data_IF_401492631630
#
_entry.id   IF_401492631630
#
_cell.length_a   1.000
_cell.length_b   1.000
_cell.length_c   1.000
_cell.angle_alpha   90.00
_cell.angle_beta   90.00
_cell.angle_gamma   90.00
#
_symmetry.space_group_name_H-M   'P 1'
#
loop_
_entity.id
_entity.type
_entity.pdbx_description
1 polymer ?
#
# COMPACT_ATOMS: atom_id res chain seq x y z
N UNK A 1 -25.98 9.95 40.63
CA UNK A 1 -26.10 11.07 39.88
C UNK A 1 -25.22 11.09 38.47
N UNK A 2 -26.05 11.68 37.73
CA UNK A 2 -25.71 11.71 36.44
C UNK A 2 -25.13 13.43 36.73
N UNK A 3 -24.21 13.83 36.70
CA UNK A 3 -23.41 15.29 36.19
C UNK A 3 -22.74 15.48 35.34
N UNK A 4 -23.41 16.54 34.85
CA UNK A 4 -22.91 17.30 33.26
C UNK A 4 -23.20 16.57 32.18
N UNK A 5 -23.49 17.04 30.92
CA UNK A 5 -23.90 16.92 29.25
C UNK A 5 -23.22 16.20 28.99
N UNK A 6 -21.98 14.98 29.11
CA UNK A 6 -20.98 14.49 28.81
C UNK A 6 -21.33 14.54 27.32
N UNK A 7 -20.71 15.63 26.41
CA UNK A 7 -20.83 15.89 24.68
C UNK A 7 -19.51 14.60 24.07
N UNK A 8 -19.40 13.70 25.00
CA UNK A 8 -18.26 12.39 24.33
C UNK A 8 -18.31 11.34 25.14
N UNK A 9 -17.86 10.07 24.61
CA UNK A 9 -17.84 8.97 25.19
C UNK A 9 -16.51 8.50 26.18
N UNK A 10 -16.14 8.04 27.18
CA UNK A 10 -14.89 8.48 27.90
C UNK A 10 -14.73 6.83 27.49
N UNK A 11 -13.16 6.39 27.10
CA UNK A 11 -12.84 5.38 27.04
C UNK A 11 -11.91 5.07 27.89
N UNK A 12 -11.43 4.20 28.91
CA UNK A 12 -10.35 3.96 29.45
C UNK A 12 -9.21 3.67 28.50
N UNK A 13 -8.01 4.31 28.07
CA UNK A 13 -7.23 4.35 27.73
C UNK A 13 -5.68 4.89 28.73
N UNK A 14 -5.03 3.41 28.17
CA UNK A 14 -3.36 3.44 28.96
C UNK A 14 -2.48 3.56 27.62
N UNK A 15 -1.23 4.54 27.99
CA UNK A 15 -0.62 4.97 27.69
C UNK A 15 0.76 4.13 28.43
N UNK A 16 1.70 3.07 27.36
CA UNK A 16 2.83 2.75 27.78
C UNK A 16 4.02 3.95 27.70
N UNK A 17 4.66 3.85 28.72
CA UNK A 17 5.28 5.18 28.74
C UNK A 17 6.85 4.98 27.79
N UNK A 18 7.15 3.89 27.68
CA UNK A 18 8.18 3.01 27.04
C UNK A 18 7.99 3.24 25.11
N UNK A 19 7.12 2.68 25.21
CA UNK A 19 6.91 2.28 23.69
C UNK A 19 6.06 4.04 23.13
N UNK A 20 5.26 4.78 23.91
CA UNK A 20 4.15 5.84 23.56
C UNK A 20 3.37 4.79 22.85
N UNK A 21 2.76 3.88 22.76
CA UNK A 21 1.94 3.08 22.64
C UNK A 21 0.30 3.39 23.07
N UNK A 22 -0.36 3.74 22.51
CA UNK A 22 -2.01 3.77 23.51
C UNK A 22 -2.51 2.31 23.60
N UNK A 23 -2.98 1.84 24.28
CA UNK A 23 -4.11 0.83 24.41
C UNK A 23 -5.09 0.46 25.31
N UNK A 24 -6.02 -0.17 24.92
CA UNK A 24 -7.37 0.25 25.67
C UNK A 24 -7.64 -0.71 26.59
N UNK A 25 -7.60 -0.46 28.50
CA UNK A 25 -7.56 -0.83 29.38
C UNK A 25 -8.96 -2.06 29.45
N UNK A 26 -8.98 -3.19 28.71
CA UNK A 26 -10.28 -4.11 29.29
C UNK A 26 -11.31 -3.79 29.11
N UNK A 27 -11.77 -3.74 27.85
CA UNK A 27 -13.33 -3.16 27.90
C UNK A 27 -14.69 -4.35 27.52
N UNK A 28 -14.97 -4.84 27.76
CA UNK A 28 -16.53 -6.05 28.32
C UNK A 28 -17.47 -5.31 26.63
N UNK A 29 -16.94 -4.04 26.21
CA UNK A 29 -18.38 -3.57 24.95
C UNK A 29 -17.42 -4.03 23.38
N UNK A 30 -18.84 -4.38 23.15
CA UNK A 30 -19.30 -4.78 21.35
C UNK A 30 -18.48 -3.96 20.71
N UNK A 31 -17.99 -3.07 20.77
CA UNK A 31 -17.01 -1.94 20.51
C UNK A 31 -15.96 -2.25 20.67
N UNK A 32 -14.82 -2.70 21.25
CA UNK A 32 -13.62 -2.95 21.60
C UNK A 32 -12.63 -3.25 20.25
N UNK A 33 -13.33 -3.91 19.46
CA UNK A 33 -12.64 -4.32 18.00
C UNK A 33 -12.27 -2.82 17.26
N UNK A 34 -13.58 -2.66 17.33
CA UNK A 34 -13.35 -1.16 16.34
C UNK A 34 -12.35 -0.10 16.86
N UNK A 35 -12.67 0.19 18.30
CA UNK A 35 -11.51 0.62 19.37
C UNK A 35 -10.21 0.40 19.00
N UNK A 36 -9.52 -1.08 19.19
CA UNK A 36 -8.68 -1.77 18.66
C UNK A 36 -7.87 -1.36 17.98
N UNK A 37 -8.64 -1.40 16.70
CA UNK A 37 -8.34 -0.94 15.41
C UNK A 37 -7.77 0.44 14.92
N UNK A 38 -8.71 1.22 15.45
CA UNK A 38 -8.32 2.89 15.61
C UNK A 38 -7.02 3.18 16.49
N UNK A 39 -6.82 2.63 17.36
CA UNK A 39 -5.65 2.58 18.50
C UNK A 39 -4.36 1.75 17.26
N UNK A 40 -4.63 0.98 16.67
CA UNK A 40 -3.48 0.75 15.89
C UNK A 40 -3.54 1.63 15.06
N UNK A 41 -3.98 2.55 14.04
CA UNK A 41 -3.83 3.30 13.70
C UNK A 41 -3.34 4.46 13.89
N UNK A 42 -3.83 4.89 15.32
CA UNK A 42 -3.10 5.99 15.93
C UNK A 42 -1.73 5.78 16.05
N UNK A 43 -1.28 4.48 16.51
CA UNK A 43 -0.14 4.11 16.72
C UNK A 43 0.86 4.08 15.85
N UNK A 44 0.38 3.43 14.76
CA UNK A 44 1.02 3.94 13.55
C UNK A 44 1.64 5.40 12.69
N UNK A 45 0.20 5.85 12.95
CA UNK A 45 0.48 7.16 12.70
C UNK A 45 1.41 7.97 13.67
N UNK A 46 1.52 7.57 15.02
CA UNK A 46 2.41 8.24 15.61
C UNK A 46 3.60 8.00 15.74
N UNK A 47 4.07 6.88 15.36
CA UNK A 47 5.89 5.99 14.61
C UNK A 47 5.64 7.21 13.57
N UNK A 48 4.74 7.12 12.54
CA UNK A 48 5.24 7.92 10.97
C UNK A 48 5.75 9.24 11.41
N UNK A 49 4.87 9.80 12.34
CA UNK A 49 5.30 11.33 13.09
C UNK A 49 6.97 11.43 13.57
N UNK A 50 6.95 10.76 14.13
CA UNK A 50 7.86 10.50 15.12
C UNK A 50 9.58 10.80 13.91
N UNK A 51 9.29 10.07 12.81
CA UNK A 51 10.12 9.56 11.56
C UNK A 51 10.10 10.96 10.70
N UNK A 52 9.82 12.19 10.81
CA UNK A 52 9.56 13.32 10.49
C UNK A 52 10.86 14.38 10.84
N UNK A 53 11.66 15.02 10.34
CA UNK A 53 12.39 16.17 10.53
C UNK A 53 11.43 17.04 11.43
N UNK A 54 11.79 17.81 12.22
CA UNK A 54 11.42 18.58 13.42
C UNK A 54 10.79 19.63 12.71
N UNK A 55 9.52 20.26 12.32
CA UNK A 55 8.50 19.88 13.86
C UNK A 55 7.54 18.63 14.08
N UNK A 56 7.96 17.59 13.34
CA UNK A 56 7.03 16.40 13.40
C UNK A 56 5.22 16.67 12.90
N UNK A 57 5.28 17.64 12.27
CA UNK A 57 4.37 18.32 11.64
C UNK A 57 3.94 17.94 10.14
N UNK A 58 2.92 16.79 9.53
CA UNK A 58 3.04 17.38 8.12
C UNK A 58 3.50 18.05 7.14
N UNK A 59 4.25 18.20 6.14
CA UNK A 59 4.63 19.38 5.04
C UNK A 59 3.41 19.77 4.63
N UNK A 60 3.26 20.85 4.10
CA UNK A 60 2.24 20.58 3.17
C UNK A 60 2.58 19.41 1.41
N UNK A 61 1.31 19.00 1.45
CA UNK A 61 1.43 17.99 0.28
C UNK A 61 2.63 18.60 -0.73
N UNK A 62 2.63 19.51 -1.30
CA UNK A 62 3.44 19.84 -2.49
C UNK A 62 4.61 20.76 -1.98
N UNK A 63 6.06 20.96 -2.11
CA UNK A 63 6.55 19.88 -2.55
C UNK A 63 6.78 18.82 -2.34
N UNK A 64 6.80 17.72 -3.14
CA UNK A 64 7.33 15.97 -2.55
C UNK A 64 8.19 15.65 -2.55
N UNK A 65 8.91 14.89 -1.52
CA UNK A 65 10.51 14.52 -1.42
C UNK A 65 10.78 13.73 -2.00
N UNK A 66 11.85 13.80 -3.18
CA UNK A 66 12.01 12.83 -4.46
C UNK A 66 12.39 11.38 -4.12
N UNK A 67 13.38 11.37 -2.79
CA UNK A 67 14.01 10.68 -2.41
C UNK A 67 13.65 8.81 -2.66
N UNK A 68 12.48 9.00 -1.85
CA UNK A 68 11.32 7.80 -2.35
C UNK A 68 11.13 7.61 -3.90
N UNK A 69 10.90 7.77 -4.23
CA UNK A 69 10.45 8.09 -5.58
C UNK A 69 11.74 7.49 -6.73
N UNK A 70 12.82 8.15 -6.15
CA UNK A 70 14.23 8.05 -6.39
C UNK A 70 14.69 6.31 -6.08
N UNK A 71 14.29 5.72 -5.14
CA UNK A 71 14.78 4.38 -4.50
C UNK A 71 13.46 3.05 -5.21
N UNK A 72 12.00 3.62 -5.28
CA UNK A 72 11.15 2.78 -6.25
C UNK A 72 11.97 2.70 -7.14
N UNK A 73 12.28 4.08 -8.33
CA UNK A 73 12.63 3.73 -9.49
C UNK A 73 14.04 2.93 -9.81
N UNK A 74 14.81 3.06 -8.97
CA UNK A 74 15.92 2.50 -9.71
C UNK A 74 15.93 0.24 -8.79
N UNK A 75 14.52 0.43 -8.12
CA UNK A 75 14.36 -0.84 -7.28
C UNK A 75 13.28 -1.68 -8.85
N UNK A 76 12.67 -0.80 -9.18
CA UNK A 76 11.35 -0.98 -10.87
C UNK A 76 12.62 -1.72 -11.68
N UNK A 77 14.16 -0.75 -11.87
CA UNK A 77 15.16 -0.51 -12.97
C UNK A 77 15.97 -2.13 -12.46
N UNK A 78 16.01 -2.48 -11.39
CA UNK A 78 16.99 -3.72 -11.50
C UNK A 78 16.04 -4.92 -11.60
N UNK A 79 14.77 -4.78 -10.94
CA UNK A 79 13.74 -5.73 -11.73
C UNK A 79 13.36 -5.83 -12.86
N UNK A 80 13.66 -4.81 -13.45
CA UNK A 80 13.61 -5.08 -15.54
C UNK A 80 14.77 -5.48 -15.73
N UNK A 81 15.72 -5.38 -15.18
CA UNK A 81 17.52 -6.21 -15.67
C UNK A 81 17.23 -7.74 -14.78
N UNK A 82 16.82 -7.85 -14.09
CA UNK A 82 16.28 -9.11 -13.71
C UNK A 82 15.31 -9.91 -15.08
N UNK A 83 14.07 -9.17 -15.01
CA UNK A 83 13.45 -9.93 -16.31
C UNK A 83 13.81 -9.79 -17.62
N UNK A 84 14.54 -8.97 -18.36
CA UNK A 84 15.45 -9.16 -19.32
C UNK A 84 16.33 -10.24 -19.69
N UNK A 85 16.93 -10.94 -18.39
CA UNK A 85 17.95 -12.38 -18.32
C UNK A 85 16.84 -12.99 -17.69
N UNK A 86 15.45 -13.42 -18.66
CA UNK A 86 14.90 -14.00 -17.77
C UNK A 86 14.49 -14.91 -16.59
N UNK A 87 14.93 -13.96 -15.38
CA UNK A 87 15.12 -14.48 -14.43
C UNK A 87 13.54 -14.11 -13.84
N UNK A 88 12.49 -14.58 -13.91
CA UNK A 88 11.34 -13.84 -13.91
C UNK A 88 10.89 -14.18 -12.12
N UNK A 89 11.29 -15.56 -11.41
CA UNK A 89 11.24 -15.19 -10.00
C UNK A 89 11.69 -14.05 -9.49
N UNK A 90 13.11 -13.97 -9.64
CA UNK A 90 13.55 -12.80 -8.88
C UNK A 90 13.21 -11.21 -9.52
N UNK A 91 12.75 -10.99 -10.71
CA UNK A 91 12.11 -9.79 -11.11
C UNK A 91 11.29 -9.61 -10.51
N UNK A 92 9.79 -10.82 -9.83
CA UNK A 92 8.72 -10.71 -9.20
C UNK A 92 8.83 -10.39 -8.11
N UNK A 93 10.16 -10.92 -7.33
CA UNK A 93 10.56 -10.56 -5.67
C UNK A 93 10.65 -9.22 -5.65
N UNK A 94 11.56 -8.41 -6.33
CA UNK A 94 11.86 -7.40 -6.78
C UNK A 94 10.67 -6.32 -6.72
N UNK A 95 10.22 -6.69 -7.84
CA UNK A 95 8.74 -5.90 -7.90
C UNK A 95 7.83 -5.78 -6.51
N UNK A 96 7.77 -6.94 -5.87
CA UNK A 96 7.46 -6.58 -4.92
C UNK A 96 7.52 -5.81 -3.61
N UNK A 97 8.78 -5.68 -3.36
CA UNK A 97 9.80 -5.35 -2.58
C UNK A 97 9.52 -3.66 -3.14
N UNK A 98 9.52 -3.16 -4.02
CA UNK A 98 9.04 -1.99 -4.61
C UNK A 98 7.64 -1.27 -4.71
N UNK A 99 6.79 -2.79 -4.35
CA UNK A 99 5.06 -2.20 -4.11
C UNK A 99 5.21 -2.17 -3.01
N UNK A 100 5.79 -2.51 -2.17
CA UNK A 100 5.76 -2.09 -0.92
C UNK A 100 6.59 -0.97 0.16
N UNK A 101 7.66 -0.65 -0.83
CA UNK A 101 8.50 0.71 -0.49
C UNK A 101 7.09 1.81 -0.99
N UNK A 102 6.14 1.79 -2.59
CA UNK A 102 5.12 2.68 -2.33
C UNK A 102 4.18 2.95 -1.29
N UNK A 103 3.75 1.16 -1.00
CA UNK A 103 2.61 1.67 -0.17
C UNK A 103 2.85 2.06 1.13
N UNK A 104 3.88 1.97 1.15
CA UNK A 104 4.79 2.52 2.71
C UNK A 104 4.97 4.08 2.59
N UNK A 105 4.57 5.17 0.99
CA UNK A 105 4.68 5.85 1.68
C UNK A 105 3.61 6.69 2.98
N UNK A 106 4.17 8.37 3.13
CA UNK A 106 3.32 8.80 4.46
C UNK A 106 2.18 8.62 3.62
N UNK A 107 0.76 8.72 4.34
CA UNK A 107 -0.60 9.34 3.79
C UNK A 107 -0.80 10.85 3.44
N UNK A 108 0.06 11.67 3.97
CA UNK A 108 0.01 13.21 3.67
C UNK A 108 0.56 13.86 2.18
N UNK A 109 1.39 12.69 1.42
CA UNK A 109 1.71 12.79 0.29
C UNK A 109 0.63 12.70 -1.02
N UNK A 110 0.80 13.08 -1.95
CA UNK A 110 -0.24 13.40 -2.97
C UNK A 110 -0.63 11.56 -3.12
N UNK A 111 -1.88 11.32 -3.25
CA UNK A 111 -2.56 9.89 -3.66
C UNK A 111 -2.26 9.34 -5.17
N UNK A 112 -2.08 10.52 -5.89
CA UNK A 112 -1.72 10.39 -7.12
C UNK A 112 -0.31 9.98 -7.65
N UNK A 113 0.57 10.11 -7.05
CA UNK A 113 2.12 9.78 -7.31
C UNK A 113 1.92 8.55 -6.63
N UNK A 114 1.74 8.09 -5.66
CA UNK A 114 1.48 6.79 -5.20
C UNK A 114 0.78 5.59 -6.60
N UNK A 115 -0.12 6.33 -6.56
CA UNK A 115 -1.49 5.65 -7.67
C UNK A 115 -0.54 5.54 -8.95
N UNK A 116 0.45 6.41 -9.66
CA UNK A 116 0.82 6.23 -10.53
C UNK A 116 2.52 5.66 -10.64
N UNK A 117 2.92 5.42 -9.62
CA UNK A 117 4.01 4.85 -8.96
C UNK A 117 3.27 2.91 -9.22
N UNK A 118 2.12 3.01 -8.02
CA UNK A 118 1.88 1.63 -8.15
C UNK A 118 1.76 1.23 -9.18
N UNK A 119 0.53 1.65 -10.12
CA UNK A 119 -0.22 1.27 -11.52
C UNK A 119 1.13 0.44 -12.34
N UNK A 120 2.10 1.36 -12.51
CA UNK A 120 3.34 0.85 -13.76
C UNK A 120 3.82 -0.25 -12.62
N UNK A 121 4.29 -0.93 -11.43
CA UNK A 121 4.76 -1.44 -10.63
C UNK A 121 3.99 -2.95 -10.86
N UNK A 122 2.59 -2.75 -10.73
CA UNK A 122 1.93 -3.91 -10.76
C UNK A 122 1.56 -4.54 -12.06
N UNK A 123 1.74 -3.47 -13.46
CA UNK A 123 1.87 -4.09 -14.68
C UNK A 123 3.03 -4.47 -15.01
N UNK A 124 4.34 -4.33 -14.02
CA UNK A 124 5.25 -4.75 -14.45
C UNK A 124 5.24 -6.80 -13.97
N UNK A 125 4.93 -6.48 -12.41
CA UNK A 125 4.94 -7.98 -11.61
C UNK A 125 3.95 -8.59 -12.67
N UNK A 126 2.56 -8.13 -12.58
CA UNK A 126 2.04 -9.10 -13.71
C UNK A 126 2.23 -9.84 -14.94
N UNK A 127 3.40 -8.91 -15.53
CA UNK A 127 4.18 -9.69 -16.99
C UNK A 127 5.17 -10.45 -16.54
N UNK A 128 6.27 -10.55 -15.42
CA UNK A 128 6.54 -11.50 -14.78
C UNK A 128 6.06 -12.68 -14.13
N UNK A 129 4.94 -12.46 -13.44
CA UNK A 129 3.63 -13.50 -13.49
C UNK A 129 3.18 -14.47 -14.54
N UNK A 130 2.83 -13.85 -15.37
CA UNK A 130 2.45 -14.37 -16.98
C UNK A 130 3.80 -15.15 -17.67
N UNK A 131 4.77 -14.77 -17.11
CA UNK A 131 6.51 -15.29 -17.88
C UNK A 131 6.54 -16.74 -17.21
N UNK A 132 6.09 -16.37 -15.69
CA UNK A 132 6.00 -18.03 -15.06
C UNK A 132 4.73 -19.05 -15.25
N UNK A 133 3.57 -18.42 -15.67
CA UNK A 133 2.62 -18.96 -16.29
C UNK A 133 1.53 -18.99 -15.24
N UNK A 134 1.98 -17.97 -14.39
CA UNK A 134 1.39 -17.76 -13.07
C UNK A 134 0.07 -16.71 -13.09
N UNK A 135 -1.35 -17.53 -13.89
CA UNK A 135 -2.47 -16.73 -14.40
C UNK A 135 -3.06 -16.27 -13.33
N UNK A 136 -3.65 -16.70 -12.38
CA UNK A 136 -4.26 -16.38 -10.80
C UNK A 136 -3.69 -14.87 -11.04
N UNK A 137 -2.47 -14.85 -10.06
CA UNK A 137 -1.47 -13.72 -9.71
C UNK A 137 -1.12 -13.03 -10.75
N UNK A 138 -0.90 -13.28 -12.12
CA UNK A 138 -1.13 -12.37 -13.10
C UNK A 138 -2.47 -11.66 -13.53
N UNK A 139 -3.42 -11.58 -13.24
CA UNK A 139 -5.05 -11.28 -13.34
C UNK A 139 -4.88 -10.29 -12.40
N UNK A 140 -4.71 -10.58 -10.64
CA UNK A 140 -5.03 -9.59 -9.49
C UNK A 140 -4.16 -8.46 -9.52
N UNK A 141 -2.87 -8.90 -9.93
CA UNK A 141 -1.57 -7.86 -10.94
C UNK A 141 -2.36 -6.70 -11.45
N UNK A 142 -2.41 -7.68 -12.84
CA UNK A 142 -3.29 -6.38 -14.01
C UNK A 142 -4.10 -5.95 -13.48
N UNK A 143 -5.37 -6.46 -12.17
CA UNK A 143 -6.42 -5.75 -12.60
C UNK A 143 -6.35 -4.41 -11.32
N UNK A 144 -5.34 -4.49 -10.06
CA UNK A 144 -4.63 -4.28 -9.48
C UNK A 144 -3.85 -2.66 -10.08
N UNK A 145 -3.25 -2.67 -10.95
CA UNK A 145 -2.77 -2.33 -12.35
C UNK A 145 -3.38 -1.33 -12.59
N UNK A 146 -4.82 -1.64 -13.27
CA UNK A 146 -6.15 -0.93 -13.68
C UNK A 146 -6.54 0.29 -12.48
N UNK A 147 -6.96 -0.80 -11.26
CA UNK A 147 -7.54 0.11 -10.65
C UNK A 147 -6.70 1.33 -9.82
N UNK A 148 -5.56 1.15 -10.10
CA UNK A 148 -4.31 2.35 -9.97
C UNK A 148 -4.56 3.62 -11.29
N UNK A 149 -4.51 2.89 -12.21
CA UNK A 149 -4.89 3.75 -13.32
C UNK A 149 -5.80 3.23 -14.59
N UNK A 150 -6.49 3.33 -14.68
CA UNK A 150 -7.59 2.72 -15.76
C UNK A 150 -7.50 3.43 -16.88
N UNK A 151 -7.06 4.69 -17.56
CA UNK A 151 -7.32 5.78 -18.13
C UNK A 151 -5.48 5.34 -18.74
N UNK A 152 -5.32 5.11 -20.30
CA UNK A 152 -4.27 4.85 -20.67
C UNK A 152 -3.73 4.13 -20.58
N UNK A 153 -3.94 2.92 -19.70
CA UNK A 153 -3.09 1.88 -19.45
C UNK A 153 -3.43 0.41 -20.26
N UNK A 154 -3.20 0.82 -21.18
CA UNK A 154 -3.99 0.05 -22.47
C UNK A 154 -2.70 -1.36 -22.15
N UNK A 155 -1.74 -1.86 -21.62
CA UNK A 155 -1.06 -3.04 -21.77
C UNK A 155 -1.50 -3.76 -20.45
N UNK A 156 -2.08 -2.99 -19.32
CA UNK A 156 -2.35 -3.71 -17.97
C UNK A 156 -4.16 -4.30 -18.57
N UNK A 157 -4.98 -3.53 -19.25
CA UNK A 157 -5.79 -4.72 -19.55
C UNK A 157 -5.58 -5.71 -20.37
N UNK A 158 -5.12 -5.70 -21.54
CA UNK A 158 -4.19 -6.54 -22.44
C UNK A 158 -3.41 -7.63 -21.33
N UNK A 159 -3.26 -7.40 -20.72
CA UNK A 159 -2.40 -8.07 -19.63
C UNK A 159 -3.62 -9.06 -18.67
N UNK A 160 -4.57 -8.50 -18.37
CA UNK A 160 -5.74 -8.77 -17.97
C UNK A 160 -6.78 -9.54 -18.16
N UNK A 161 -7.04 -9.58 -19.65
CA UNK A 161 -7.48 -10.29 -20.56
C UNK A 161 -6.80 -11.69 -21.28
N UNK A 162 -5.64 -11.55 -21.25
CA UNK A 162 -4.76 -12.53 -21.96
C UNK A 162 -4.70 -13.60 -20.53
N UNK A 163 -4.43 -13.21 -19.41
CA UNK A 163 -4.77 -14.12 -17.68
C UNK A 163 -6.07 -14.67 -17.60
N UNK A 164 -7.11 -13.82 -18.36
CA UNK A 164 -8.33 -14.40 -18.19
C UNK A 164 -8.45 -15.79 -19.49
N UNK A 165 -7.79 -15.25 -20.99
CA UNK A 165 -7.78 -16.38 -21.48
C UNK A 165 -7.59 -17.46 -21.34
N UNK A 166 -6.01 -17.51 -21.15
CA UNK A 166 -5.24 -18.74 -20.57
C UNK A 166 -5.64 -19.37 -19.34
N UNK A 167 -6.59 -18.73 -18.74
CA UNK A 167 -7.58 -19.89 -17.73
C UNK A 167 -8.68 -20.23 -17.88
N UNK A 168 -8.99 -20.39 -19.39
CA UNK A 168 -9.92 -20.56 -19.76
C UNK A 168 -12.07 -19.30 -19.69
N UNK A 169 -11.26 -18.36 -19.22
CA UNK A 169 -12.90 -17.38 -18.38
C UNK A 169 -13.21 -16.58 -19.73
N UNK A 170 -13.41 -16.87 -20.33
CA UNK A 170 -13.76 -15.79 -22.19
C UNK A 170 -14.46 -15.15 -21.61
N UNK A 171 -16.12 -15.06 -21.13
CA UNK A 171 -17.16 -14.49 -20.97
C UNK A 171 -16.24 -12.85 -19.93
N UNK A 172 -15.27 -13.06 -19.57
CA UNK A 172 -14.93 -12.34 -18.69
C UNK A 172 -13.28 -11.46 -19.53
N UNK A 173 -13.04 -12.20 -20.66
CA UNK A 173 -11.55 -11.88 -21.30
C UNK A 173 -12.12 -10.77 -22.07
#
# INVERSE_FOLDING_TARGET
>A
MASSVDIYNQHPLHLDPSSKAISLSSSHSSEAPQISSELQTLNQLHRSLLNLDPPNTPPAPLPVNPKRSAQITKLRDTANTAYRKANYGEAARLYSYAIDMALGRPGWEPATLARDELGGLYANRAQAQMAQQNWPEGLVDAKSSVDCKGIGNVKAWWRAGKCLAEMGRWEEA
#
